data_IF_870516785434
#
_entry.id   IF_870516785434
#
_cell.length_a   1.000
_cell.length_b   1.000
_cell.length_c   1.000
_cell.angle_alpha   90.00
_cell.angle_beta   90.00
_cell.angle_gamma   90.00
#
_symmetry.space_group_name_H-M   'P 1'
#
loop_
_entity.id
_entity.type
_entity.pdbx_description
1 polymer ?
#
# COMPACT_ATOMS: atom_id res chain seq x y z
N UNK A 1 -40.19 -16.50 8.27
CA UNK A 1 -38.64 -16.33 8.36
C UNK A 1 -38.37 -15.92 7.52
N UNK A 2 -38.21 -14.55 7.29
CA UNK A 2 -37.74 -13.11 6.54
C UNK A 2 -36.01 -13.60 5.99
N UNK A 3 -36.01 -14.37 5.49
CA UNK A 3 -34.33 -14.07 4.56
C UNK A 3 -33.78 -12.96 4.26
N UNK A 4 -33.05 -12.16 5.21
CA UNK A 4 -32.92 -11.01 5.09
C UNK A 4 -32.11 -11.01 4.11
N UNK A 5 -32.37 -9.92 2.54
CA UNK A 5 -31.74 -9.84 1.90
C UNK A 5 -30.24 -9.78 1.44
N UNK A 6 -29.17 -10.31 1.32
CA UNK A 6 -27.98 -10.24 1.45
C UNK A 6 -27.40 -8.65 1.10
N UNK A 7 -26.75 -8.09 2.25
CA UNK A 7 -26.43 -7.18 2.40
C UNK A 7 -25.26 -7.23 1.15
N UNK A 8 -25.35 -6.75 -0.10
CA UNK A 8 -24.72 -6.18 -1.24
C UNK A 8 -23.62 -5.04 -0.64
N UNK A 9 -22.97 -5.76 0.46
CA UNK A 9 -21.30 -5.02 1.07
C UNK A 9 -21.21 -4.50 -0.01
N UNK A 10 -20.37 -2.75 -0.30
CA UNK A 10 -20.45 -2.53 -1.25
C UNK A 10 -18.95 -2.73 -1.95
N UNK A 11 -19.33 -3.50 -2.48
CA UNK A 11 -17.65 -3.65 -3.49
C UNK A 11 -17.11 -1.90 -2.82
N UNK A 12 -15.85 -2.21 -2.50
CA UNK A 12 -15.06 -1.08 -1.90
C UNK A 12 -14.46 -0.73 -3.51
N UNK A 13 -15.39 0.51 -4.31
CA UNK A 13 -15.39 0.89 -5.18
C UNK A 13 -13.97 1.95 -4.96
N UNK A 14 -12.85 1.53 -5.47
CA UNK A 14 -11.93 2.48 -5.70
C UNK A 14 -12.54 3.87 -5.72
N UNK A 15 -11.92 4.80 -5.01
CA UNK A 15 -12.35 6.24 -5.06
C UNK A 15 -12.81 6.87 -6.68
N UNK A 16 -14.38 6.71 -6.47
CA UNK A 16 -14.62 7.04 -7.22
C UNK A 16 -14.93 6.79 -8.68
N UNK A 17 -16.06 5.82 -8.72
CA UNK A 17 -17.10 6.57 -9.81
C UNK A 17 -18.21 7.17 -9.64
N UNK A 18 -17.38 8.18 -9.25
CA UNK A 18 -18.49 9.51 -8.95
C UNK A 18 -18.81 9.51 -10.28
N UNK A 19 -20.19 10.35 -9.88
CA UNK A 19 -20.64 10.35 -11.61
C UNK A 19 -19.95 11.48 -12.63
N UNK A 20 -19.13 12.57 -12.07
CA UNK A 20 -17.60 12.71 -12.58
C UNK A 20 -17.19 12.21 -14.38
N UNK A 21 -17.41 10.83 -14.65
CA UNK A 21 -17.17 10.08 -15.70
C UNK A 21 -17.81 10.99 -16.66
N UNK A 22 -19.32 11.19 -16.37
CA UNK A 22 -19.78 12.01 -17.68
C UNK A 22 -19.45 13.48 -17.68
N UNK A 23 -19.48 14.59 -16.64
CA UNK A 23 -19.17 15.53 -16.75
C UNK A 23 -17.88 15.92 -16.44
N UNK A 24 -16.73 15.16 -17.36
CA UNK A 24 -15.70 16.06 -17.67
C UNK A 24 -15.76 17.69 -17.98
N UNK A 25 -15.36 18.26 -17.00
CA UNK A 25 -14.70 19.74 -17.29
C UNK A 25 -13.36 19.60 -18.02
N UNK A 26 -12.88 20.94 -18.54
CA UNK A 26 -11.87 21.30 -19.97
C UNK A 26 -10.40 20.35 -19.39
N UNK A 27 -10.65 20.21 -17.72
CA UNK A 27 -8.87 19.77 -17.15
C UNK A 27 -8.79 17.97 -17.80
N UNK A 28 -10.02 17.69 -17.24
CA UNK A 28 -10.56 15.98 -17.41
C UNK A 28 -10.19 15.39 -18.83
N UNK A 29 -10.78 16.42 -19.91
CA UNK A 29 -10.37 16.10 -21.29
C UNK A 29 -8.85 16.34 -21.79
N UNK A 30 -8.44 17.32 -21.52
CA UNK A 30 -7.06 17.62 -21.77
C UNK A 30 -6.13 16.40 -21.22
N UNK A 31 -6.13 16.06 -19.81
CA UNK A 31 -5.42 15.15 -19.55
C UNK A 31 -5.38 13.55 -20.27
N UNK A 32 -6.72 13.35 -20.65
CA UNK A 32 -7.26 12.05 -21.42
C UNK A 32 -6.36 12.26 -22.40
N UNK A 33 -6.25 13.18 -23.54
CA UNK A 33 -4.86 13.91 -24.91
C UNK A 33 -3.98 13.59 -24.52
N UNK A 34 -3.35 13.09 -22.70
CA UNK A 34 -2.13 13.45 -22.80
C UNK A 34 -1.85 11.60 -22.69
N UNK A 35 -2.29 11.53 -21.70
CA UNK A 35 -1.80 9.69 -21.60
C UNK A 35 -2.90 8.80 -22.51
N UNK A 36 -3.39 9.18 -23.43
CA UNK A 36 -4.11 8.26 -24.49
C UNK A 36 -3.02 8.08 -25.57
N UNK A 37 -1.91 8.90 -25.71
CA UNK A 37 -0.42 8.45 -26.49
C UNK A 37 0.40 7.75 -26.31
N UNK A 38 0.53 7.56 -24.63
CA UNK A 38 0.97 7.46 -23.95
C UNK A 38 0.81 5.54 -23.69
N UNK A 39 -0.59 5.39 -23.60
CA UNK A 39 -1.20 3.91 -23.71
C UNK A 39 -1.11 3.52 -25.20
N UNK A 40 -1.25 4.34 -26.24
CA UNK A 40 -1.24 4.03 -27.67
C UNK A 40 0.40 3.61 -28.02
N UNK A 41 1.42 4.39 -27.32
CA UNK A 41 2.63 3.94 -27.69
C UNK A 41 3.11 2.65 -26.75
N UNK A 42 2.86 2.26 -25.78
CA UNK A 42 2.95 0.97 -24.92
C UNK A 42 1.89 0.22 -25.32
N UNK A 43 1.06 0.24 -25.90
CA UNK A 43 0.06 -0.95 -26.62
C UNK A 43 0.63 -1.22 -27.63
N UNK A 44 1.89 -0.42 -28.55
CA UNK A 44 2.42 -1.05 -29.56
C UNK A 44 3.87 -1.72 -29.75
N UNK A 45 4.04 -1.64 -28.30
CA UNK A 45 4.74 -2.37 -27.26
C UNK A 45 4.62 -4.32 -26.84
N UNK A 46 3.60 -3.98 -26.23
CA UNK A 46 3.05 -5.29 -25.68
C UNK A 46 2.31 -6.16 -26.90
N UNK A 47 1.96 -5.64 -28.50
CA UNK A 47 1.30 -6.07 -29.26
C UNK A 47 0.18 -6.63 -28.75
N UNK A 48 -0.84 -7.49 -29.82
CA UNK A 48 -1.63 -7.53 -29.99
C UNK A 48 -2.65 -8.68 -28.87
N UNK A 49 -2.29 -8.15 -27.25
CA UNK A 49 -2.42 -8.71 -26.45
C UNK A 49 -4.21 -7.96 -26.23
N UNK A 50 -5.16 -8.63 -27.07
CA UNK A 50 -6.12 -7.94 -26.79
C UNK A 50 -7.36 -7.61 -25.21
N UNK A 51 -6.66 -8.38 -24.27
CA UNK A 51 -6.85 -8.56 -22.78
C UNK A 51 -6.42 -6.91 -22.37
N UNK A 52 -4.78 -6.77 -22.63
CA UNK A 52 -4.20 -5.70 -21.95
C UNK A 52 -5.24 -4.11 -22.44
N UNK A 53 -5.58 -4.45 -23.91
CA UNK A 53 -6.25 -3.34 -24.55
C UNK A 53 -7.20 -2.64 -23.66
N UNK A 54 -7.90 -4.42 -23.32
CA UNK A 54 -9.73 -3.95 -22.50
C UNK A 54 -8.61 -2.94 -21.23
N UNK A 55 -7.78 -3.58 -20.27
CA UNK A 55 -7.43 -2.92 -18.94
C UNK A 55 -6.96 -1.79 -19.25
N UNK A 56 -6.45 -1.18 -20.22
CA UNK A 56 -5.89 0.42 -20.25
C UNK A 56 -6.53 0.72 -19.99
N UNK A 57 -7.92 1.41 -20.34
CA UNK A 57 -8.49 2.22 -18.92
C UNK A 57 -8.43 2.25 -18.10
N UNK A 58 -8.45 1.28 -17.30
CA UNK A 58 -8.48 0.72 -15.63
C UNK A 58 -6.95 1.41 -15.49
N UNK A 59 -5.99 1.01 -15.91
CA UNK A 59 -4.42 1.58 -15.51
C UNK A 59 -4.50 2.74 -16.13
N UNK A 60 -5.23 3.48 -16.74
CA UNK A 60 -4.61 4.47 -16.98
C UNK A 60 -5.47 5.60 -16.06
N UNK A 61 -6.71 5.11 -15.21
CA UNK A 61 -7.55 5.66 -14.42
C UNK A 61 -6.50 6.25 -13.09
N UNK A 62 -5.59 5.21 -12.84
CA UNK A 62 -4.65 5.84 -11.69
C UNK A 62 -3.74 6.96 -12.05
N UNK A 63 -3.29 6.95 -13.32
CA UNK A 63 -2.63 7.78 -13.55
C UNK A 63 -3.45 9.53 -13.61
N UNK A 64 -4.47 9.50 -13.86
CA UNK A 64 -5.53 10.26 -14.52
C UNK A 64 -5.81 10.71 -12.96
N UNK A 65 -6.21 10.22 -11.74
CA UNK A 65 -6.33 10.77 -10.83
C UNK A 65 -5.50 11.33 -9.71
N UNK A 66 -3.91 11.23 -10.36
CA UNK A 66 -3.05 11.73 -9.74
C UNK A 66 -2.50 13.15 -10.27
N UNK A 67 -3.20 13.23 -11.34
CA UNK A 67 -3.37 14.11 -12.13
C UNK A 67 -4.01 15.20 -11.65
N UNK A 68 -5.46 14.60 -11.93
CA UNK A 68 -6.82 15.21 -10.95
C UNK A 68 -6.23 15.86 -9.53
N UNK A 69 -5.66 15.62 -9.18
CA UNK A 69 -5.39 16.15 -7.81
C UNK A 69 -4.05 16.71 -7.96
N UNK A 70 -3.15 16.36 -7.94
CA UNK A 70 -1.80 16.96 -8.44
C UNK A 70 -1.89 18.70 -9.00
N UNK A 71 -2.52 18.43 -10.44
CA UNK A 71 -2.45 19.51 -11.17
C UNK A 71 -3.29 20.79 -10.26
N UNK A 72 -4.27 20.49 -10.21
CA UNK A 72 -5.23 21.75 -9.24
C UNK A 72 -4.25 22.46 -8.72
N UNK A 73 -3.56 21.74 -7.46
CA UNK A 73 -2.68 21.85 -6.73
C UNK A 73 -1.09 22.34 -6.77
N UNK A 74 -0.50 22.14 -8.06
CA UNK A 74 -0.12 22.80 -8.08
C UNK A 74 0.16 24.42 -9.13
N UNK A 75 -1.23 24.67 -8.92
CA UNK A 75 -1.67 25.97 -9.63
C UNK A 75 -1.68 26.88 -7.81
N UNK A 76 -2.66 26.41 -7.22
CA UNK A 76 -3.34 26.67 -6.13
C UNK A 76 -2.17 26.80 -4.79
N UNK A 77 -1.56 25.77 -4.80
CA UNK A 77 -0.25 25.46 -3.61
C UNK A 77 1.05 24.97 -4.68
N UNK A 78 1.58 25.78 -5.49
CA UNK A 78 3.27 25.42 -6.04
C UNK A 78 3.82 24.85 -5.26
N UNK A 79 4.32 25.73 -3.99
CA UNK A 79 4.94 25.25 -2.67
C UNK A 79 5.17 23.83 -2.74
N UNK A 80 3.80 23.07 -2.10
CA UNK A 80 3.26 21.94 -1.72
C UNK A 80 3.48 21.05 -3.04
N UNK A 81 3.36 21.09 -3.54
CA UNK A 81 3.71 19.93 -5.07
C UNK A 81 5.18 20.03 -5.29
N UNK A 82 6.01 20.92 -5.52
CA UNK A 82 7.75 21.00 -5.12
C UNK A 82 7.98 19.99 -4.02
N UNK A 83 7.10 20.09 -2.97
CA UNK A 83 7.88 19.56 -1.77
C UNK A 83 7.00 18.39 -1.51
N UNK A 84 5.51 17.53 -2.52
CA UNK A 84 5.39 16.27 -2.44
C UNK A 84 6.47 15.59 -3.36
N UNK A 85 6.95 16.29 -4.41
CA UNK A 85 8.13 16.02 -5.66
C UNK A 85 9.59 15.46 -5.03
N UNK A 86 9.56 16.32 -4.08
CA UNK A 86 11.06 15.96 -3.34
C UNK A 86 10.91 14.63 -2.28
N UNK A 87 9.32 14.66 -1.82
CA UNK A 87 8.77 13.46 -0.96
C UNK A 87 9.11 12.33 -1.93
N UNK A 88 8.72 11.81 -3.22
CA UNK A 88 8.88 10.92 -4.16
C UNK A 88 9.85 10.89 -4.45
N UNK A 89 10.75 11.75 -5.05
CA UNK A 89 12.18 11.28 -5.19
C UNK A 89 12.83 10.28 -3.90
N UNK A 90 12.86 10.96 -2.57
CA UNK A 90 13.16 10.44 -1.36
C UNK A 90 12.99 8.88 -1.31
N UNK A 91 11.52 8.52 -1.70
CA UNK A 91 10.91 7.39 -1.47
C UNK A 91 11.39 6.56 -2.49
N UNK A 92 11.42 7.01 -3.87
CA UNK A 92 12.13 6.77 -4.81
C UNK A 92 13.58 5.92 -4.77
N UNK A 93 14.81 6.78 -4.34
CA UNK A 93 15.96 6.55 -3.75
C UNK A 93 16.15 5.29 -2.75
N UNK A 94 15.85 5.78 -1.60
CA UNK A 94 15.60 4.51 -0.85
C UNK A 94 14.69 3.55 -0.89
N UNK A 95 13.94 3.30 -1.83
CA UNK A 95 13.14 1.97 -2.17
C UNK A 95 13.78 1.57 -3.34
N UNK A 96 14.77 1.83 -4.06
CA UNK A 96 16.24 1.81 -5.01
C UNK A 96 17.23 1.03 -4.43
N UNK A 97 17.80 2.25 -3.19
CA UNK A 97 18.77 1.83 -2.19
C UNK A 97 18.56 0.03 -1.81
N UNK A 98 17.25 0.02 -0.85
CA UNK A 98 16.62 -1.19 -0.51
C UNK A 98 17.11 -2.44 -1.33
N UNK A 99 16.45 -2.16 -2.56
CA UNK A 99 16.18 -3.30 -3.30
C UNK A 99 17.71 -3.33 -3.52
N UNK A 100 18.24 -2.52 -3.76
CA UNK A 100 20.05 -3.08 -4.20
C UNK A 100 20.78 -4.05 -3.45
N UNK A 101 20.63 -3.29 -2.03
CA UNK A 101 21.48 -3.37 -0.99
C UNK A 101 20.75 -4.96 -0.22
N UNK A 102 19.23 -5.30 -0.31
CA UNK A 102 18.68 -6.48 -0.24
C UNK A 102 19.04 -7.75 -1.19
N UNK A 103 19.40 -7.10 -2.74
CA UNK A 103 19.79 -8.37 -3.37
C UNK A 103 21.11 -8.70 -3.42
N UNK A 104 21.66 -7.88 -2.33
CA UNK A 104 23.06 -7.87 -2.58
C UNK A 104 23.55 -8.79 -0.87
N UNK A 105 22.23 -9.07 -0.12
CA UNK A 105 22.15 -9.93 0.85
C UNK A 105 22.65 -11.34 0.67
N UNK A 106 23.54 -12.05 1.70
CA UNK A 106 23.41 -13.55 1.50
C UNK A 106 22.22 -14.43 1.93
N UNK A 107 21.89 -13.71 2.58
CA UNK A 107 20.71 -14.72 3.26
C UNK A 107 18.86 -14.00 2.77
N UNK A 108 17.81 -14.33 2.57
CA UNK A 108 16.63 -14.32 3.02
C UNK A 108 15.82 -14.66 4.18
N UNK A 109 14.33 -14.18 4.62
CA UNK A 109 13.58 -14.81 5.56
C UNK A 109 12.57 -15.20 4.66
N UNK A 110 11.56 -15.83 4.72
CA UNK A 110 10.92 -16.44 3.99
C UNK A 110 9.45 -16.13 4.28
N UNK A 111 8.45 -16.30 3.53
CA UNK A 111 7.21 -16.22 4.14
C UNK A 111 6.49 -17.77 4.44
N UNK A 112 5.88 -17.45 5.12
CA UNK A 112 5.21 -18.93 5.82
C UNK A 112 3.70 -19.66 5.00
N UNK A 113 3.87 -20.75 5.19
CA UNK A 113 2.63 -21.60 5.26
C UNK A 113 1.12 -20.79 5.16
N UNK A 114 1.62 -20.35 6.16
CA UNK A 114 0.02 -19.39 6.11
C UNK A 114 -0.41 -18.40 5.30
N UNK A 115 0.76 -17.67 5.15
CA UNK A 115 0.65 -16.81 3.93
C UNK A 115 0.68 -17.51 2.54
N UNK A 116 0.59 -18.77 2.12
CA UNK A 116 0.57 -19.59 0.87
C UNK A 116 -0.87 -19.77 0.87
N UNK A 117 -1.58 -20.07 2.07
CA UNK A 117 -2.89 -20.62 1.96
C UNK A 117 -4.02 -19.05 1.59
N UNK A 118 -3.22 -18.18 1.59
CA UNK A 118 -4.37 -16.80 0.87
C UNK A 118 -4.15 -17.27 -0.33
N UNK A 119 -5.57 -17.33 -1.30
CA UNK A 119 -5.61 -17.42 -2.42
C UNK A 119 -4.70 -16.22 -3.28
N UNK A 120 -4.14 -16.43 -4.41
CA UNK A 120 -3.91 -15.43 -5.43
C UNK A 120 -5.03 -14.82 -6.48
N UNK A 121 -5.39 -13.79 -5.91
CA UNK A 121 -6.75 -13.21 -6.80
C UNK A 121 -5.92 -11.77 -7.78
N UNK A 122 -5.43 -11.77 -8.54
CA UNK A 122 -5.24 -11.01 -9.26
C UNK A 122 -5.99 -9.29 -10.04
N UNK A 123 -7.18 -9.76 -9.78
CA UNK A 123 -8.09 -9.34 -9.61
C UNK A 123 -8.10 -8.27 -8.98
N UNK A 124 -8.10 -7.88 -7.33
CA UNK A 124 -7.59 -7.41 -6.27
C UNK A 124 -6.56 -6.13 -6.35
N UNK A 125 -6.08 -5.83 -7.87
CA UNK A 125 -4.75 -4.96 -8.07
C UNK A 125 -5.25 -3.62 -7.80
N UNK A 126 -6.00 -3.42 -8.21
CA UNK A 126 -7.08 -2.10 -7.99
C UNK A 126 -6.77 -1.13 -6.95
N UNK A 127 -7.10 -1.71 -5.60
CA UNK A 127 -6.31 -0.86 -4.60
C UNK A 127 -4.97 -1.12 -4.30
N UNK A 128 -4.52 -2.00 -4.71
CA UNK A 128 -2.77 -1.83 -4.48
C UNK A 128 -2.46 -0.42 -5.36
N UNK A 129 -3.02 -0.60 -6.65
CA UNK A 129 -2.47 0.33 -7.71
C UNK A 129 -3.64 2.10 -7.15
N UNK A 130 -4.31 2.31 -6.48
CA UNK A 130 -5.00 3.59 -5.67
C UNK A 130 -3.74 3.93 -4.71
N UNK A 131 -2.95 3.68 -4.19
CA UNK A 131 -2.15 4.25 -3.02
C UNK A 131 -1.42 5.07 -3.66
N UNK A 132 -0.79 5.56 -5.15
CA UNK A 132 -0.25 6.91 -5.74
C UNK A 132 -2.39 7.73 -5.63
N UNK A 133 -3.08 7.80 -6.42
CA UNK A 133 -4.36 8.55 -6.43
C UNK A 133 -4.69 8.99 -4.92
N UNK A 134 -4.51 7.91 -3.73
CA UNK A 134 -5.06 8.48 -2.46
C UNK A 134 -4.11 9.47 -1.75
N UNK A 135 -2.53 9.00 -2.04
CA UNK A 135 -1.59 9.84 -1.61
C UNK A 135 -1.70 11.33 -2.09
N UNK A 136 -2.46 11.29 -3.01
CA UNK A 136 -2.67 12.72 -3.94
C UNK A 136 -3.89 13.56 -4.10
N UNK A 137 -5.10 12.81 -3.42
CA UNK A 137 -6.04 13.03 -3.02
C UNK A 137 -5.74 13.54 -1.66
N UNK A 138 -5.21 12.76 -0.73
CA UNK A 138 -5.25 13.38 0.43
C UNK A 138 -4.42 14.53 0.47
N UNK A 139 -3.02 14.53 0.16
CA UNK A 139 -2.16 16.28 0.16
C UNK A 139 -2.65 17.23 -0.82
N UNK A 140 -4.02 17.22 -1.24
CA UNK A 140 -4.71 18.33 -2.00
C UNK A 140 -5.91 18.46 -0.88
N UNK A 141 -6.44 17.61 -0.25
CA UNK A 141 -7.19 17.84 1.08
C UNK A 141 -6.91 18.30 2.20
N UNK A 142 -5.60 18.17 2.26
CA UNK A 142 -5.30 18.60 3.70
C UNK A 142 -4.16 19.90 3.27
N UNK A 143 -3.51 20.18 2.25
CA UNK A 143 -3.54 21.91 1.68
C UNK A 143 -4.81 22.73 1.75
N UNK A 144 -5.68 22.25 2.02
CA UNK A 144 -7.13 22.89 2.00
C UNK A 144 -7.00 23.34 3.42
N UNK A 145 -7.03 22.65 4.27
CA UNK A 145 -6.95 22.75 5.32
C UNK A 145 -6.16 23.68 6.33
N UNK A 146 -7.03 24.18 7.00
CA UNK A 146 -6.37 25.82 8.18
C UNK A 146 -5.12 25.58 8.48
N UNK A 147 -4.88 24.65 9.08
CA UNK A 147 -3.61 24.10 9.75
C UNK A 147 -2.13 23.92 8.38
N UNK A 148 -2.43 22.86 7.56
CA UNK A 148 -1.99 22.62 6.34
C UNK A 148 -2.07 23.74 5.34
N UNK A 149 -2.78 24.31 5.25
CA UNK A 149 -2.31 25.42 3.85
C UNK A 149 -1.26 25.98 3.85
N UNK A 150 -0.16 25.97 5.01
CA UNK A 150 0.95 26.87 5.16
C UNK A 150 1.94 25.63 4.83
N UNK A 151 3.00 26.05 4.13
CA UNK A 151 3.71 25.54 3.70
C UNK A 151 4.49 24.67 5.10
N UNK A 152 5.00 25.39 5.41
CA UNK A 152 5.66 25.12 6.69
C UNK A 152 5.61 23.56 7.23
N UNK A 153 4.15 23.84 7.63
CA UNK A 153 2.97 22.98 8.51
C UNK A 153 2.86 21.76 7.30
N UNK A 154 2.56 21.78 6.26
CA UNK A 154 2.96 20.56 5.11
C UNK A 154 3.96 20.30 4.93
N UNK A 155 5.17 20.38 4.70
CA UNK A 155 6.82 20.49 5.47
C UNK A 155 6.95 19.70 6.31
N UNK A 156 6.87 19.89 7.46
CA UNK A 156 6.84 19.12 8.30
C UNK A 156 5.65 17.75 8.73
N UNK A 157 4.73 18.21 8.04
CA UNK A 157 3.76 16.37 7.77
C UNK A 157 4.73 15.57 6.71
N UNK A 158 5.31 16.27 5.43
CA UNK A 158 5.73 15.48 4.84
C UNK A 158 7.13 14.93 5.57
N UNK A 159 7.72 15.52 6.36
CA UNK A 159 9.03 15.13 6.87
C UNK A 159 8.88 13.63 7.25
N UNK A 160 7.49 13.61 8.02
CA UNK A 160 6.82 12.33 8.52
C UNK A 160 6.84 10.66 8.10
N UNK A 161 6.78 11.40 6.74
CA UNK A 161 7.06 10.17 5.48
C UNK A 161 8.28 9.63 4.81
N UNK A 162 9.49 11.46 4.67
CA UNK A 162 10.33 10.76 4.98
C UNK A 162 11.12 9.97 6.44
N UNK A 163 10.62 10.23 7.34
CA UNK A 163 10.76 9.32 8.06
C UNK A 163 10.83 7.59 8.34
N UNK A 164 9.01 7.71 8.31
CA UNK A 164 8.58 6.35 7.46
C UNK A 164 9.29 5.74 6.91
N UNK A 165 9.49 6.17 5.36
CA UNK A 165 10.94 5.50 4.66
C UNK A 165 11.75 4.92 4.74
N UNK A 166 12.54 5.75 5.83
CA UNK A 166 14.02 5.69 6.62
C UNK A 166 13.61 4.54 7.05
N UNK A 167 12.94 4.84 8.21
CA UNK A 167 12.62 2.86 8.70
C UNK A 167 12.34 2.22 8.62
N UNK A 168 11.76 2.19 6.92
CA UNK A 168 11.29 0.99 6.36
C UNK A 168 12.41 0.09 5.52
N UNK A 169 13.53 1.49 5.23
CA UNK A 169 14.54 0.92 4.07
C UNK A 169 15.41 0.51 5.21
N UNK A 170 15.46 0.85 6.77
CA UNK A 170 16.37 -0.01 7.44
C UNK A 170 16.23 -0.62 7.98
N UNK A 171 14.78 -1.14 8.15
CA UNK A 171 14.52 -2.89 7.84
C UNK A 171 14.40 -3.70 6.89
N UNK A 172 14.56 -3.53 6.18
CA UNK A 172 14.60 -3.91 4.16
C UNK A 172 16.28 -4.28 4.70
N UNK A 173 16.98 -3.49 4.79
CA UNK A 173 18.42 -4.07 4.95
C UNK A 173 19.00 -4.53 5.89
N UNK A 174 18.34 -5.08 6.99
CA UNK A 174 18.30 -5.50 7.95
C UNK A 174 17.60 -6.95 7.84
N UNK A 175 17.06 -7.17 7.01
CA UNK A 175 16.14 -8.21 7.29
C UNK A 175 15.38 -8.63 6.29
N UNK A 176 16.01 -8.91 5.37
CA UNK A 176 16.14 -9.22 3.78
C UNK A 176 14.69 -10.31 3.18
N UNK A 177 13.56 -9.87 2.81
CA UNK A 177 12.16 -10.92 2.84
C UNK A 177 12.08 -11.73 1.54
N UNK A 178 11.36 -12.58 1.02
CA UNK A 178 11.21 -13.01 -0.16
C UNK A 178 10.01 -13.76 -0.04
N UNK A 179 9.14 -13.36 -0.76
CA UNK A 179 7.56 -13.82 -1.21
C UNK A 179 6.95 -14.02 -2.53
N UNK A 180 7.23 -15.55 -2.23
CA UNK A 180 6.72 -15.84 -3.99
C UNK A 180 5.61 -15.38 -4.73
N UNK A 181 5.72 -15.52 -5.91
CA UNK A 181 4.96 -13.75 -6.91
C UNK A 181 4.53 -14.88 -7.62
N UNK A 182 3.03 -15.18 -8.40
CA UNK A 182 2.70 -15.59 -9.24
C UNK A 182 2.86 -14.37 -10.46
N UNK A 183 3.02 -15.07 -11.80
CA UNK A 183 3.47 -14.43 -12.60
C UNK A 183 2.83 -14.46 -13.92
N UNK A 184 1.91 -15.58 -13.23
CA UNK A 184 0.92 -16.07 -14.51
C UNK A 184 -0.32 -15.73 -14.33
N UNK A 185 -0.82 -14.49 -14.72
CA UNK A 185 -1.88 -14.12 -14.59
C UNK A 185 -2.26 -13.06 -15.88
N UNK A 186 -3.74 -12.67 -16.31
CA UNK A 186 -3.76 -11.37 -17.43
C UNK A 186 -3.90 -9.92 -16.69
N UNK A 187 -3.87 -9.75 -15.65
CA UNK A 187 -3.56 -8.13 -15.45
C UNK A 187 -2.72 -7.33 -15.37
N UNK A 188 -2.76 -6.47 -16.58
CA UNK A 188 -2.11 -5.64 -17.30
C UNK A 188 -1.62 -4.39 -15.56
N UNK A 189 -2.16 -4.10 -14.96
CA UNK A 189 -1.62 -2.79 -13.85
C UNK A 189 -0.86 -3.92 -12.77
N UNK A 190 -1.26 -5.11 -12.81
CA UNK A 190 -0.22 -6.18 -11.46
C UNK A 190 0.90 -6.28 -12.43
N UNK A 191 1.53 -6.73 -13.56
CA UNK A 191 2.11 -6.76 -14.52
C UNK A 191 3.03 -5.93 -14.44
N UNK A 192 2.32 -4.34 -14.79
CA UNK A 192 3.67 -3.26 -14.43
C UNK A 192 4.21 -3.36 -13.20
N UNK A 193 3.17 -3.78 -12.44
CA UNK A 193 3.62 -3.35 -10.87
C UNK A 193 4.75 -4.42 -10.24
N UNK A 194 4.58 -5.96 -10.59
CA UNK A 194 5.57 -6.88 -10.37
C UNK A 194 6.70 -6.51 -11.39
N UNK A 195 7.08 -5.94 -12.43
CA UNK A 195 8.19 -5.38 -13.43
C UNK A 195 9.07 -4.27 -12.43
N UNK A 196 8.29 -3.20 -11.66
CA UNK A 196 9.22 -2.33 -11.15
C UNK A 196 9.36 -2.34 -9.57
N UNK A 197 8.72 -3.70 -8.91
CA UNK A 197 8.70 -3.79 -7.25
C UNK A 197 9.25 -5.21 -7.29
N UNK A 198 10.44 -5.82 -7.56
CA UNK A 198 11.15 -7.14 -7.41
C UNK A 198 10.43 -7.78 -6.03
N UNK A 199 10.69 -9.12 -5.90
CA UNK A 199 10.02 -10.08 -4.95
C UNK A 199 10.71 -10.47 -3.69
N UNK A 200 11.64 -8.95 -3.38
CA UNK A 200 12.80 -8.57 -2.21
C UNK A 200 12.35 -8.20 -1.33
N UNK A 201 11.57 -7.18 -0.84
CA UNK A 201 10.96 -6.04 0.18
C UNK A 201 9.99 -6.21 0.96
N UNK A 202 9.91 -7.00 1.54
CA UNK A 202 8.30 -7.61 2.22
C UNK A 202 8.49 -7.69 3.96
N UNK A 203 8.84 -6.39 4.29
CA UNK A 203 8.38 -6.24 6.18
C UNK A 203 9.27 -5.08 6.71
N UNK A 204 8.70 -3.90 6.96
CA UNK A 204 7.20 -3.60 6.83
C UNK A 204 6.47 -3.42 5.73
N UNK A 205 5.50 -3.70 4.95
CA UNK A 205 4.75 -3.21 4.24
C UNK A 205 4.32 -1.75 4.30
N UNK A 206 5.10 -1.43 2.66
CA UNK A 206 5.39 0.36 2.98
C UNK A 206 3.47 0.86 2.30
N UNK A 207 2.86 -0.02 1.64
CA UNK A 207 1.22 -0.43 1.39
C UNK A 207 0.72 0.27 2.64
N UNK A 208 0.43 -0.37 3.13
CA UNK A 208 0.07 -0.68 4.31
C UNK A 208 0.73 0.48 5.56
N UNK A 209 1.80 0.65 5.23
CA UNK A 209 2.42 2.00 6.38
C UNK A 209 1.74 3.56 5.93
N UNK A 210 1.92 3.21 4.62
CA UNK A 210 1.38 4.87 4.13
C UNK A 210 -0.57 4.85 4.36
N UNK A 211 -0.74 3.69 3.74
CA UNK A 211 -2.42 3.66 4.25
C UNK A 211 -2.99 4.16 5.44
N UNK A 212 -2.81 3.32 6.34
CA UNK A 212 -2.61 3.62 7.63
C UNK A 212 -1.99 5.30 8.07
N UNK A 213 -1.03 5.56 7.91
CA UNK A 213 -0.58 7.18 8.38
C UNK A 213 -1.29 8.14 7.72
N UNK A 214 -1.94 7.59 6.15
CA UNK A 214 -2.60 8.92 5.68
C UNK A 214 -4.06 8.58 6.41
N UNK A 215 -4.54 7.50 6.36
CA UNK A 215 -5.85 7.74 7.39
C UNK A 215 -5.69 8.69 8.64
N UNK A 216 -4.95 8.61 9.63
CA UNK A 216 -4.43 8.73 10.63
C UNK A 216 -4.07 10.31 10.43
N UNK A 217 -3.22 10.82 9.79
CA UNK A 217 -3.15 11.86 9.51
C UNK A 217 -4.67 12.85 8.95
N UNK A 218 -5.33 12.08 8.13
CA UNK A 218 -6.72 12.70 7.68
C UNK A 218 -7.58 13.01 8.65
N UNK A 219 -7.66 12.25 9.53
CA UNK A 219 -8.49 12.03 11.15
C UNK A 219 -7.90 13.41 11.19
N UNK A 220 -6.45 13.44 11.63
CA UNK A 220 -6.14 14.42 12.70
C UNK A 220 -5.92 15.74 12.26
N UNK A 221 -6.29 16.13 11.04
CA UNK A 221 -6.64 17.49 9.95
C UNK A 221 -7.89 17.70 10.40
N UNK A 222 -9.04 17.18 10.85
CA UNK A 222 -10.44 16.64 11.07
C UNK A 222 -10.89 16.54 9.71
N UNK A 223 -10.72 16.17 8.62
CA UNK A 223 -11.21 16.07 7.47
C UNK A 223 -12.36 14.74 7.28
N UNK A 224 -12.50 13.69 8.77
CA UNK A 224 -13.61 12.83 8.77
C UNK A 224 -14.83 14.00 8.81
N UNK A 225 -14.86 15.34 9.23
CA UNK A 225 -15.81 16.44 9.59
C UNK A 225 -15.58 17.20 8.69
N UNK A 226 -14.91 17.74 7.95
CA UNK A 226 -14.57 18.76 7.09
C UNK A 226 -14.65 18.16 5.71
N UNK A 227 -14.68 17.06 5.00
CA UNK A 227 -14.79 16.67 3.86
C UNK A 227 -14.89 15.57 3.80
N UNK A 228 -16.11 14.79 3.84
CA UNK A 228 -16.24 13.69 4.37
C UNK A 228 -16.48 12.70 3.47
N UNK A 229 -16.37 13.24 1.87
CA UNK A 229 -15.92 12.47 0.54
C UNK A 229 -14.66 12.10 0.73
N UNK A 230 -13.51 12.94 1.03
CA UNK A 230 -12.64 12.51 1.37
C UNK A 230 -12.19 11.59 2.14
N UNK A 231 -12.83 12.15 3.22
CA UNK A 231 -12.89 10.95 4.06
C UNK A 231 -12.97 9.49 4.39
N UNK A 232 -14.63 8.95 3.55
CA UNK A 232 -14.75 8.04 3.10
C UNK A 232 -13.81 7.58 2.16
N UNK A 233 -13.68 7.95 0.98
CA UNK A 233 -12.38 7.62 -0.27
C UNK A 233 -11.25 7.19 0.45
N UNK A 234 -10.84 7.86 1.73
CA UNK A 234 -9.46 7.44 2.61
C UNK A 234 -10.01 6.51 3.51
N UNK A 235 -10.83 6.07 4.21
CA UNK A 235 -11.02 5.03 4.66
C UNK A 235 -11.38 3.45 4.29
N UNK A 236 -12.42 3.63 2.87
CA UNK A 236 -12.58 2.69 2.40
C UNK A 236 -11.25 2.44 1.56
N UNK A 237 -10.34 3.31 0.84
CA UNK A 237 -8.71 2.59 0.67
C UNK A 237 -7.52 1.99 1.47
N UNK A 238 -7.91 2.35 2.72
CA UNK A 238 -7.20 1.98 3.87
C UNK A 238 -7.49 0.39 4.09
N UNK A 239 -8.97 0.32 4.40
CA UNK A 239 -9.62 -1.05 4.76
C UNK A 239 -9.38 -2.29 3.76
N UNK A 240 -9.39 -1.37 2.71
CA UNK A 240 -9.29 -2.37 1.11
C UNK A 240 -7.43 -2.92 0.95
N UNK A 241 -7.08 -1.90 1.24
CA UNK A 241 -5.63 -2.26 1.36
C UNK A 241 -4.81 -3.93 2.07
N UNK A 242 -5.35 -4.16 3.05
CA UNK A 242 -5.12 -5.46 3.41
C UNK A 242 -5.13 -6.17 2.53
N UNK A 243 -6.76 -6.81 2.10
CA UNK A 243 -6.82 -7.25 1.25
C UNK A 243 -6.14 -7.67 -0.46
N UNK A 244 -5.65 -6.45 -0.65
CA UNK A 244 -4.99 -6.28 -2.03
C UNK A 244 -3.54 -6.71 -1.87
N UNK A 245 -3.00 -6.40 -0.70
CA UNK A 245 -1.22 -6.87 -0.96
C UNK A 245 -1.24 -8.22 -0.27
N UNK A 246 -2.24 -8.96 0.34
CA UNK A 246 -2.32 -10.23 0.44
C UNK A 246 -2.48 -10.84 -0.71
N UNK A 247 -3.80 -11.03 -1.27
CA UNK A 247 -4.76 -11.22 -2.08
C UNK A 247 -3.18 -11.23 -3.25
N UNK A 248 -2.44 -9.88 -3.92
CA UNK A 248 -1.93 -10.10 -4.94
C UNK A 248 -0.52 -10.81 -4.34
N UNK A 249 -0.30 -11.08 -3.60
CA UNK A 249 0.70 -12.03 -2.77
C UNK A 249 2.24 -10.77 -2.83
N UNK A 250 1.54 -9.51 -2.95
CA UNK A 250 2.48 -8.96 -2.85
C UNK A 250 3.07 -8.25 -1.42
N UNK A 251 3.00 -8.49 -0.06
CA UNK A 251 3.01 -8.87 1.06
C UNK A 251 2.68 -10.16 1.71
N UNK A 252 3.04 -10.42 2.92
CA UNK A 252 2.78 -11.53 3.87
C UNK A 252 2.07 -10.77 4.87
N UNK A 253 1.26 -11.91 5.65
CA UNK A 253 0.68 -11.22 6.73
C UNK A 253 1.25 -10.50 7.98
N UNK A 254 2.48 -10.44 8.17
CA UNK A 254 3.56 -9.99 9.25
C UNK A 254 3.73 -8.76 8.06
N UNK A 255 4.38 -8.59 7.24
CA UNK A 255 4.33 -7.71 6.98
C UNK A 255 3.55 -6.45 6.77
N UNK A 256 2.15 -6.89 6.80
CA UNK A 256 0.95 -6.06 6.90
C UNK A 256 0.99 -5.65 8.91
N UNK A 257 0.99 -6.58 9.47
CA UNK A 257 0.76 -5.99 11.06
C UNK A 257 2.24 -5.17 11.61
N UNK A 258 3.43 -5.66 10.73
CA UNK A 258 4.58 -4.38 10.53
C UNK A 258 4.42 -2.95 10.20
N UNK A 259 3.59 -3.13 9.07
CA UNK A 259 3.35 -2.03 8.62
C UNK A 259 2.33 -0.70 8.76
N UNK A 260 1.06 -1.41 10.08
CA UNK A 260 0.56 -0.96 11.20
C UNK A 260 1.34 -0.41 12.14
N UNK A 261 2.11 -1.22 12.85
CA UNK A 261 3.38 -0.89 13.31
C UNK A 261 4.13 -0.01 13.38
N UNK A 262 4.85 0.69 12.54
CA UNK A 262 5.29 1.30 11.77
C UNK A 262 4.81 3.26 11.36
N UNK A 263 3.51 2.89 10.47
CA UNK A 263 3.05 4.05 10.98
C UNK A 263 2.66 4.78 12.61
N UNK A 264 2.00 3.55 13.42
CA UNK A 264 1.77 3.94 14.47
C UNK A 264 3.06 4.64 15.31
N UNK A 265 4.06 4.03 15.60
CA UNK A 265 5.37 4.42 15.64
C UNK A 265 5.60 5.53 15.22
N UNK A 266 5.52 5.87 13.56
CA UNK A 266 5.98 7.49 13.24
C UNK A 266 5.26 8.66 13.54
N UNK A 267 3.34 7.58 13.49
CA UNK A 267 1.88 8.69 13.99
C UNK A 267 2.62 9.27 15.63
N UNK A 268 2.58 8.41 16.41
CA UNK A 268 2.83 8.77 17.91
C UNK A 268 3.89 9.76 18.56
N UNK A 269 4.75 9.55 17.59
CA UNK A 269 6.07 10.02 18.19
C UNK A 269 6.04 11.32 17.55
N UNK A 270 5.23 11.43 16.28
CA UNK A 270 5.14 12.99 15.99
C UNK A 270 3.61 13.55 16.37
N UNK A 271 2.59 13.26 16.13
CA UNK A 271 1.24 13.46 17.26
C UNK A 271 1.48 13.20 18.50
N UNK A 272 1.68 13.66 19.65
CA UNK A 272 1.89 13.17 21.19
C UNK A 272 0.71 12.86 21.43
N UNK A 273 -0.39 14.09 20.96
CA UNK A 273 -2.05 14.08 22.08
C UNK A 273 -2.70 13.94 21.12
N UNK A 274 -2.44 12.85 19.92
CA UNK A 274 -3.06 12.47 19.03
C UNK A 274 -2.84 10.57 19.29
N UNK A 275 -4.40 9.92 19.43
CA UNK A 275 -4.50 8.62 19.32
C UNK A 275 -4.23 7.96 18.02
N UNK A 276 -3.63 7.08 17.72
CA UNK A 276 -3.47 6.13 16.59
C UNK A 276 -4.50 5.28 16.28
N UNK A 277 -5.29 5.44 15.37
CA UNK A 277 -6.43 4.42 15.11
C UNK A 277 -6.02 3.28 14.31
N UNK A 278 -5.66 2.17 14.74
CA UNK A 278 -5.27 0.74 13.95
C UNK A 278 -6.62 0.24 13.26
N UNK A 279 -7.68 0.43 13.27
CA UNK A 279 -8.76 0.03 12.55
C UNK A 279 -8.77 -1.61 12.80
N UNK A 280 -8.20 -2.20 13.90
CA UNK A 280 -8.37 -3.81 13.95
C UNK A 280 -9.68 -4.32 14.60
N UNK A 281 -10.62 -2.40 15.38
CA UNK A 281 -12.12 -3.22 15.56
C UNK A 281 -12.58 -3.55 14.15
N UNK A 282 -12.54 -3.14 12.96
CA UNK A 282 -13.06 -3.45 11.63
C UNK A 282 -12.87 -4.75 11.05
N UNK A 283 -11.82 -5.91 11.49
CA UNK A 283 -11.48 -7.15 11.27
C UNK A 283 -12.30 -7.76 10.97
N UNK A 284 -12.91 -8.17 11.90
CA UNK A 284 -14.13 -8.75 12.16
C UNK A 284 -15.10 -8.52 11.29
N UNK A 285 -15.00 -7.66 10.68
CA UNK A 285 -16.36 -6.61 9.19
C UNK A 285 -15.74 -6.98 8.19
N UNK A 286 -14.75 -6.97 7.98
CA UNK A 286 -13.69 -7.70 6.75
C UNK A 286 -13.53 -8.67 6.54
N UNK A 287 -13.17 -9.51 7.88
CA UNK A 287 -13.56 -11.16 7.62
C UNK A 287 -14.86 -11.40 7.25
N UNK A 288 -15.64 -10.96 7.23
CA UNK A 288 -17.10 -11.44 7.01
C UNK A 288 -17.04 -10.83 5.21
N UNK A 289 -16.25 -9.87 4.79
CA UNK A 289 -16.52 -9.45 3.35
C UNK A 289 -15.43 -10.57 2.82
N UNK A 290 -13.84 -10.89 3.30
CA UNK A 290 -13.39 -11.58 2.56
C UNK A 290 -13.17 -12.76 3.36
N UNK A 291 -13.42 -13.98 3.53
CA UNK A 291 -13.08 -14.74 4.53
C UNK A 291 -11.55 -15.36 3.97
N UNK A 292 -11.04 -14.77 3.00
CA UNK A 292 -9.79 -15.81 2.78
C UNK A 292 -8.54 -14.78 3.23
N UNK A 293 -8.91 -13.94 3.55
CA UNK A 293 -7.76 -12.65 4.04
C UNK A 293 -7.87 -13.16 5.87
N UNK A 294 -6.70 -13.89 6.39
CA UNK A 294 -6.60 -14.27 7.65
C UNK A 294 -6.62 -12.79 8.60
N UNK A 295 -7.21 -12.36 8.55
CA UNK A 295 -7.71 -10.79 9.48
C UNK A 295 -6.78 -11.34 10.87
N UNK A 296 -7.59 -12.17 11.59
CA UNK A 296 -7.13 -12.38 12.90
C UNK A 296 -5.72 -12.90 13.30
N UNK A 297 -5.29 -13.33 12.32
CA UNK A 297 -3.19 -13.52 12.34
C UNK A 297 -3.19 -12.09 12.05
N UNK A 298 -3.04 -11.37 11.62
CA UNK A 298 -2.93 -10.13 11.12
C UNK A 298 -2.45 -9.21 12.56
N UNK A 299 -4.31 -9.37 13.23
CA UNK A 299 -4.24 -8.96 14.59
C UNK A 299 -3.70 -9.57 15.80
N UNK A 300 -3.36 -10.89 15.77
CA UNK A 300 -2.43 -11.44 16.51
C UNK A 300 -1.17 -11.23 16.62
N UNK A 301 -0.42 -10.95 15.26
CA UNK A 301 0.84 -10.77 15.05
C UNK A 301 1.18 -8.98 15.49
N UNK A 302 -0.06 -8.13 15.22
CA UNK A 302 -0.08 -6.57 15.19
C UNK A 302 -0.02 -6.30 16.68
N UNK A 303 -0.75 -7.06 17.86
CA UNK A 303 -1.29 -6.97 18.85
C UNK A 303 0.60 -7.45 19.79
N UNK A 304 1.08 -8.42 19.58
CA UNK A 304 2.37 -9.00 19.92
C UNK A 304 3.07 -8.11 19.35
N UNK A 305 3.44 -7.09 18.69
CA UNK A 305 4.09 -6.21 18.96
C UNK A 305 3.77 -4.67 18.59
N UNK A 306 2.58 -4.33 19.26
CA UNK A 306 1.93 -2.62 19.07
C UNK A 306 2.77 -2.31 20.46
N UNK A 307 3.28 -2.51 21.63
CA UNK A 307 3.38 -2.09 22.68
C UNK A 307 4.98 -1.79 22.98
N UNK A 308 5.75 -2.77 22.26
CA UNK A 308 7.13 -2.59 21.87
C UNK A 308 7.45 -0.71 21.11
N UNK A 309 8.35 -0.33 22.49
CA UNK A 309 8.95 1.13 22.21
C UNK A 309 10.26 0.71 21.57
N UNK A 310 10.20 0.66 20.13
CA UNK A 310 11.75 0.06 19.60
C UNK A 310 11.40 0.62 17.95
N UNK A 311 12.67 0.82 17.38
CA UNK A 311 12.53 1.61 16.02
C UNK A 311 12.11 0.15 15.36
N UNK A 312 11.25 0.00 13.82
CA UNK A 312 10.80 -0.94 13.64
C UNK A 312 12.05 -1.73 13.20
N UNK A 313 12.94 -1.81 12.77
CA UNK A 313 14.38 -2.84 12.92
C UNK A 313 14.31 -3.45 13.97
N UNK A 314 14.19 -3.29 15.21
CA UNK A 314 14.67 -3.71 16.38
C UNK A 314 13.42 -4.78 16.34
N UNK A 315 11.96 -3.90 16.70
CA UNK A 315 11.19 -4.89 16.79
C UNK A 315 10.92 -6.36 15.58
N UNK A 316 11.47 -6.17 14.26
CA UNK A 316 11.13 -6.70 13.63
C UNK A 316 12.11 -8.32 13.58
N UNK A 317 13.75 -7.56 13.94
CA UNK A 317 14.73 -8.59 14.63
C UNK A 317 14.24 -9.49 16.13
N UNK A 318 13.62 -8.73 16.91
CA UNK A 318 13.68 -9.56 18.21
C UNK A 318 12.48 -10.48 18.06
N UNK A 319 11.33 -10.03 17.00
CA UNK A 319 9.88 -10.96 16.16
C UNK A 319 10.98 -12.11 15.78
N UNK A 320 11.87 -12.24 14.56
CA UNK A 320 12.25 -13.15 14.42
C UNK A 320 12.91 -14.04 15.16
N UNK A 321 14.11 -13.54 15.57
CA UNK A 321 14.24 -14.67 17.12
C UNK A 321 13.31 -15.05 17.50
N UNK A 322 12.38 -14.49 18.14
CA UNK A 322 11.77 -15.32 18.94
C UNK A 322 10.56 -16.35 18.28
N UNK A 323 10.38 -15.83 17.12
CA UNK A 323 9.20 -16.88 16.32
C UNK A 323 10.17 -17.87 15.50
N UNK A 324 11.75 -17.68 15.51
CA UNK A 324 12.91 -18.38 14.55
C UNK A 324 12.73 -18.81 13.41
N UNK A 325 12.39 -17.95 12.89
CA UNK A 325 12.31 -17.55 11.51
C UNK A 325 13.50 -18.08 10.24
N UNK A 326 13.34 -19.22 9.86
CA UNK A 326 14.89 -19.19 8.84
C UNK A 326 15.24 -18.40 8.41
N UNK A 327 16.45 -17.87 7.96
CA UNK A 327 17.74 -17.37 6.98
C UNK A 327 18.23 -18.57 6.33
N UNK A 328 17.50 -18.47 4.59
CA UNK A 328 17.92 -19.18 3.58
C UNK A 328 18.80 -18.59 3.12
N UNK A 329 19.87 -19.13 2.30
CA UNK A 329 20.46 -18.55 0.97
C UNK A 329 20.15 -17.53 -0.46
N UNK A 330 20.70 -16.72 -0.45
CA UNK A 330 20.20 -15.64 -1.48
C UNK A 330 19.88 -16.58 -2.95
N UNK A 331 20.44 -17.61 -2.67
CA UNK A 331 20.43 -18.44 -4.20
C UNK A 331 19.29 -19.86 -3.80
N UNK A 332 18.81 -19.53 -2.64
CA UNK A 332 17.51 -20.78 -2.64
C UNK A 332 16.23 -20.13 -3.58
N UNK A 333 15.75 -21.57 -4.12
CA UNK A 333 14.69 -21.24 -4.65
C UNK A 333 13.31 -21.04 -3.98
N UNK A 334 12.54 -20.12 -4.49
CA UNK A 334 11.45 -19.49 -3.64
C UNK A 334 10.57 -20.62 -3.22
N UNK A 335 10.37 -20.38 -1.76
CA UNK A 335 9.22 -21.12 -1.25
C UNK A 335 8.63 -20.59 0.56
N UNK A 336 8.11 -21.22 1.09
CA UNK A 336 7.43 -20.73 2.35
C UNK A 336 7.95 -21.63 3.33
N UNK A 337 8.20 -21.35 4.39
CA UNK A 337 8.58 -21.89 5.67
C UNK A 337 7.14 -22.11 6.39
N UNK A 338 7.03 -23.73 6.64
CA UNK A 338 6.12 -24.43 7.83
C UNK A 338 6.94 -24.23 8.93
N UNK A 339 5.71 -23.44 9.74
CA UNK A 339 6.07 -23.09 11.26
C UNK A 339 5.74 -24.48 11.99
N UNK A 340 5.31 -25.27 11.67
CA UNK A 340 4.42 -26.35 12.48
C UNK A 340 5.96 -27.48 12.33
N UNK A 341 6.52 -27.97 11.05
CA UNK A 341 7.06 -29.22 11.04
C UNK A 341 8.47 -28.36 10.71
N UNK A 342 8.92 -26.94 10.67
CA UNK A 342 9.92 -26.31 10.73
C UNK A 342 11.10 -26.23 9.34
N UNK A 343 9.85 -26.87 8.33
CA UNK A 343 10.38 -27.39 6.81
C UNK A 343 10.80 -25.93 6.02
N UNK A 344 10.67 -26.21 4.70
CA UNK A 344 10.52 -25.28 3.72
C UNK A 344 9.86 -25.81 2.80
N UNK A 345 8.72 -25.48 2.11
CA UNK A 345 8.07 -25.80 1.27
C UNK A 345 7.76 -25.14 0.10
N UNK A 346 8.21 -25.54 -1.18
CA UNK A 346 8.33 -25.18 -2.53
C UNK A 346 6.96 -24.73 -2.64
N UNK A 347 7.26 -23.36 -3.68
CA UNK A 347 6.04 -23.14 -4.26
C UNK A 347 5.56 -23.58 -4.77
N UNK A 348 6.21 -24.34 -6.16
CA UNK A 348 5.19 -24.88 -7.12
C UNK A 348 4.63 -26.17 -7.09
N UNK A 349 3.83 -26.22 -6.08
CA UNK A 349 2.87 -27.03 -5.64
C UNK A 349 1.39 -26.65 -5.63
#
# INVERSE_FOLDING_TARGET
MINPAPISLPVIRPIQETNTWRDRGLVGKLFTGIVRPGFDLYQKHIGDNLEFIRQAPEAARNLELILEHLAPMSIENPGHTIDIAWTVRDWRLRYTSASKLTADRDYHILATQEDAAVPFRPEEDTHYAHILPNIAQTARALAKTKRYKHRRNFRYLLGTIVELNKEAEEAYHAYPTKVPRNHNHNRLTLSIVQKYDPPLNCCPSLHIAYSWFIYNIAKHAGLDTQDTVAWEAIEQSTLGMIRAVTALKQHCLRDVAFGIKLAKNIFERRFKHDRFDDLTSHFDTLARIDPFTPYDNIRTVYHEIEHEDARIKNILGNYIGRHGFPKVAAGHPCGYFDEKTANIIPADR
#
